data_IF_514214057035
#
_entry.id   IF_514214057035
#
_cell.length_a   1.000
_cell.length_b   1.000
_cell.length_c   1.000
_cell.angle_alpha   90.00
_cell.angle_beta   90.00
_cell.angle_gamma   90.00
#
_symmetry.space_group_name_H-M   'P 1'
#
loop_
_entity.id
_entity.type
_entity.pdbx_description
1 polymer ?
#
# COMPACT_ATOMS: atom_id res chain seq x y z
N UNK A 1 8.08 -11.03 -9.23
CA UNK A 1 7.72 -11.84 -7.95
C UNK A 1 6.48 -11.92 -7.86
N UNK A 2 5.84 -12.59 -7.12
CA UNK A 2 4.59 -12.06 -6.32
C UNK A 2 3.97 -10.91 -6.20
N UNK A 3 5.09 -10.16 -4.95
CA UNK A 3 5.17 -8.77 -4.73
C UNK A 3 4.79 -7.66 -5.87
N UNK A 4 5.88 -7.84 -7.21
CA UNK A 4 5.89 -7.00 -8.17
C UNK A 4 4.54 -7.16 -9.19
N UNK A 5 3.74 -8.29 -8.91
CA UNK A 5 2.68 -8.66 -9.60
C UNK A 5 1.56 -7.66 -9.03
N UNK A 6 1.68 -8.04 -7.52
CA UNK A 6 0.78 -7.47 -6.38
C UNK A 6 0.81 -5.39 -6.90
N UNK A 7 2.18 -4.95 -6.91
CA UNK A 7 2.57 -3.65 -6.87
C UNK A 7 1.91 -3.15 -8.55
N UNK A 8 2.49 -3.70 -9.47
CA UNK A 8 1.69 -3.58 -10.57
C UNK A 8 0.27 -3.56 -11.05
N UNK A 9 -0.68 -4.21 -10.51
CA UNK A 9 -2.01 -4.24 -10.47
C UNK A 9 -2.48 -3.37 -9.44
N UNK A 10 -2.08 -2.83 -8.06
CA UNK A 10 -2.33 -1.68 -6.99
C UNK A 10 -1.89 -0.57 -8.45
N UNK A 11 -0.90 -0.29 -8.38
CA UNK A 11 -0.85 0.61 -9.87
C UNK A 11 -1.54 1.17 -10.83
N UNK A 12 -2.03 -0.33 -11.25
CA UNK A 12 -3.35 0.27 -12.38
C UNK A 12 -4.31 0.77 -11.98
N UNK A 13 -4.67 0.08 -10.76
CA UNK A 13 -6.12 0.14 -10.05
C UNK A 13 -6.35 1.62 -9.80
N UNK A 14 -4.94 2.32 -9.61
CA UNK A 14 -4.82 3.42 -8.72
C UNK A 14 -4.68 4.58 -10.35
N UNK A 15 -4.11 4.39 -11.35
CA UNK A 15 -4.43 4.57 -12.48
C UNK A 15 -5.67 4.89 -13.24
N UNK A 16 -6.07 3.90 -13.17
CA UNK A 16 -7.67 3.45 -13.72
C UNK A 16 -9.13 4.91 -12.94
N UNK A 17 -8.47 4.73 -11.24
CA UNK A 17 -9.26 5.45 -10.79
C UNK A 17 -8.45 7.70 -10.83
N UNK A 18 -7.75 7.56 -11.48
CA UNK A 18 -6.71 9.08 -11.94
C UNK A 18 -5.71 9.14 -10.48
N UNK A 19 -5.70 8.02 -9.84
CA UNK A 19 -4.97 8.24 -8.90
C UNK A 19 -3.13 7.58 -8.92
N UNK A 20 -2.87 7.68 -9.85
CA UNK A 20 -1.55 7.48 -10.86
C UNK A 20 -0.52 7.75 -9.84
N UNK A 21 -0.38 9.20 -10.18
CA UNK A 21 0.33 9.82 -9.51
C UNK A 21 1.08 9.76 -7.40
N UNK A 22 -0.37 9.88 -7.06
CA UNK A 22 -0.62 9.59 -6.08
C UNK A 22 -0.12 7.95 -5.28
N UNK A 23 -0.06 7.14 -6.18
CA UNK A 23 0.20 6.02 -6.10
C UNK A 23 1.79 5.70 -6.06
N UNK A 24 2.66 6.75 -7.31
CA UNK A 24 4.09 6.49 -6.87
C UNK A 24 4.53 7.37 -5.90
N UNK A 25 3.63 8.55 -5.58
CA UNK A 25 4.57 9.22 -4.08
C UNK A 25 4.47 7.91 -3.10
N UNK A 26 2.99 7.24 -2.71
CA UNK A 26 2.76 6.60 -1.67
C UNK A 26 3.35 5.18 -1.81
N UNK A 27 4.14 4.65 -2.69
CA UNK A 27 4.18 3.71 -2.50
C UNK A 27 5.84 2.72 -2.12
N UNK A 28 6.53 3.98 -1.66
CA UNK A 28 7.50 3.34 -0.53
C UNK A 28 7.00 3.67 0.93
N UNK A 29 5.95 4.10 1.38
CA UNK A 29 5.00 3.61 2.51
C UNK A 29 4.59 2.79 2.68
N UNK A 30 4.12 1.66 1.43
CA UNK A 30 3.87 0.14 1.73
C UNK A 30 5.01 -0.54 1.39
N UNK A 31 6.10 -0.19 1.06
CA UNK A 31 7.23 -1.30 1.07
C UNK A 31 7.90 -0.86 2.01
N UNK A 32 8.22 -0.16 3.15
CA UNK A 32 8.40 0.46 4.48
C UNK A 32 9.96 0.49 3.70
N UNK A 33 10.57 0.90 3.15
CA UNK A 33 11.98 1.44 2.49
C UNK A 33 12.31 2.70 3.16
N UNK A 34 13.17 2.78 3.54
CA UNK A 34 13.92 4.31 4.21
C UNK A 34 14.16 4.82 3.04
N UNK A 35 13.67 6.38 3.01
CA UNK A 35 14.00 7.53 1.98
C UNK A 35 12.03 7.91 1.63
N UNK A 36 11.27 7.32 1.91
CA UNK A 36 10.13 8.23 1.49
C UNK A 36 9.81 9.40 2.43
N UNK A 37 9.22 10.52 1.82
CA UNK A 37 8.85 12.32 2.14
C UNK A 37 7.98 11.63 3.67
N UNK A 38 8.05 12.43 4.53
CA UNK A 38 7.43 12.36 5.73
C UNK A 38 5.87 12.88 5.58
N UNK A 39 4.87 12.11 6.37
CA UNK A 39 3.48 12.15 5.58
C UNK A 39 3.19 14.02 5.79
N UNK A 40 4.15 14.60 6.31
CA UNK A 40 3.71 16.35 6.51
C UNK A 40 4.12 17.19 4.88
N UNK A 41 5.54 16.54 4.76
CA UNK A 41 6.02 16.59 3.31
C UNK A 41 4.99 16.39 2.08
N UNK A 42 4.16 15.37 2.30
CA UNK A 42 3.56 14.50 1.15
C UNK A 42 2.43 15.49 1.39
N UNK A 43 1.53 16.21 2.56
CA UNK A 43 0.75 16.85 2.37
C UNK A 43 0.46 17.86 1.85
N UNK A 44 1.98 18.49 2.24
CA UNK A 44 2.23 20.14 1.36
C UNK A 44 2.08 20.05 0.04
N UNK A 45 2.82 18.80 -0.63
CA UNK A 45 3.18 18.48 -2.37
C UNK A 45 1.65 18.24 -2.91
N UNK A 46 0.55 17.51 -2.05
CA UNK A 46 -0.41 17.07 -2.47
C UNK A 46 -1.48 18.36 -2.28
N UNK A 47 -1.45 19.24 -1.37
CA UNK A 47 -2.02 20.26 -0.73
C UNK A 47 -3.48 19.99 -0.10
N UNK A 48 -3.05 19.00 0.83
CA UNK A 48 -3.78 17.88 1.40
C UNK A 48 -3.53 18.09 3.14
N UNK A 49 -3.96 17.49 4.16
CA UNK A 49 -4.20 17.84 4.87
C UNK A 49 -2.61 16.19 5.69
N UNK A 50 -1.94 16.16 6.70
CA UNK A 50 -1.45 15.04 6.95
C UNK A 50 -2.46 13.63 7.16
N UNK A 51 -3.61 14.21 8.32
CA UNK A 51 -4.34 13.28 8.49
C UNK A 51 -4.91 12.49 7.04
N UNK A 52 -5.32 13.52 5.81
CA UNK A 52 -5.72 12.94 4.60
C UNK A 52 -4.31 11.86 3.94
N UNK A 53 -3.59 12.41 4.11
CA UNK A 53 -2.26 11.44 3.72
C UNK A 53 -2.32 10.07 4.40
N UNK A 54 -2.39 9.97 5.65
CA UNK A 54 -2.58 9.04 6.88
C UNK A 54 -3.51 7.73 6.46
N UNK A 55 -4.91 8.77 6.35
CA UNK A 55 -6.14 7.82 5.35
C UNK A 55 -6.00 6.84 4.33
N UNK A 56 -5.15 7.81 3.75
CA UNK A 56 -4.73 7.52 1.90
C UNK A 56 -3.99 6.08 2.12
N UNK A 57 -2.91 6.52 2.69
CA UNK A 57 -1.87 5.43 3.06
C UNK A 57 -2.53 4.23 3.40
N UNK A 58 -3.30 4.64 4.43
CA UNK A 58 -4.00 2.86 5.45
C UNK A 58 -4.71 2.36 4.75
N UNK A 59 -5.83 3.25 3.31
CA UNK A 59 -6.49 2.71 2.47
C UNK A 59 -5.71 1.80 1.64
N UNK A 60 -4.73 2.41 1.04
CA UNK A 60 -3.62 1.90 -0.48
C UNK A 60 -3.23 0.68 0.52
N UNK A 61 -2.65 0.40 1.54
CA UNK A 61 -1.91 -0.52 2.60
C UNK A 61 -2.87 -1.74 2.20
N UNK A 62 -4.07 -1.04 2.76
CA UNK A 62 -5.44 -2.55 3.00
C UNK A 62 -5.91 -2.78 1.70
N UNK A 63 -5.23 -2.20 0.43
CA UNK A 63 -5.88 -2.90 -0.74
C UNK A 63 -4.15 -3.84 -1.45
N UNK A 64 -3.94 -2.90 -0.59
CA UNK A 64 -2.37 -4.56 -0.74
C UNK A 64 -2.33 -5.42 -0.10
N UNK A 65 -2.74 -5.47 1.05
CA UNK A 65 -2.84 -6.27 1.34
C UNK A 65 -4.18 -7.87 0.63
N UNK A 66 -4.83 -6.77 0.40
CA UNK A 66 -6.07 -7.70 -0.39
C UNK A 66 -5.84 -8.45 -1.48
N UNK A 67 -4.99 -7.75 -2.51
CA UNK A 67 -3.90 -8.37 -3.51
C UNK A 67 -2.51 -8.88 -3.35
N UNK A 68 -2.43 -8.75 -1.96
CA UNK A 68 -1.17 -10.29 -1.48
C UNK A 68 -2.21 -11.33 -1.90
N UNK A 69 -2.82 -11.49 -0.53
CA UNK A 69 -3.57 -12.45 0.00
C UNK A 69 -4.93 -13.24 -1.60
N UNK A 70 -5.06 -12.46 -2.51
CA UNK A 70 -6.02 -12.99 -3.96
C UNK A 70 -4.46 -13.57 -4.30
N UNK A 71 -3.37 -13.26 -4.50
CA UNK A 71 -2.55 -13.55 -5.64
C UNK A 71 -1.59 -14.97 -4.71
N UNK A 72 -1.44 -15.18 -3.26
CA UNK A 72 -1.42 -16.03 -2.57
C UNK A 72 -2.59 -17.38 -2.81
N UNK A 73 -3.52 -17.00 -2.57
CA UNK A 73 -4.48 -17.74 -2.72
C UNK A 73 -4.60 -18.56 -4.11
N UNK A 74 -4.36 -17.88 -5.00
CA UNK A 74 -4.33 -18.67 -6.25
C UNK A 74 -3.34 -19.34 -6.26
N UNK A 75 -1.75 -19.28 -6.12
CA UNK A 75 -0.65 -20.05 -6.11
C UNK A 75 -0.34 -21.05 -4.60
N UNK A 76 -1.32 -20.58 -3.73
CA UNK A 76 -1.21 -21.66 -2.36
C UNK A 76 -2.61 -21.37 -2.03
N UNK A 77 -2.25 -23.37 -1.59
CA UNK A 77 -3.31 -23.92 -1.21
C UNK A 77 -4.07 -23.85 0.46
N UNK A 78 -3.35 -23.18 1.19
CA UNK A 78 -3.50 -22.29 2.57
C UNK A 78 -2.82 -21.12 2.71
N UNK A 79 -3.96 -20.35 2.73
CA UNK A 79 -3.79 -18.75 2.94
C UNK A 79 -3.96 -18.76 4.58
N UNK A 80 -3.81 -19.09 5.37
CA UNK A 80 -4.27 -18.65 6.92
C UNK A 80 -2.98 -18.08 7.46
N UNK A 81 -1.31 -18.27 7.18
CA UNK A 81 -0.87 -17.58 7.95
C UNK A 81 -0.39 -15.76 7.01
N UNK A 82 -0.95 -15.41 6.57
CA UNK A 82 -0.82 -14.28 5.91
C UNK A 82 -1.34 -13.18 6.94
N UNK A 83 -2.58 -13.53 7.24
CA UNK A 83 -3.45 -12.42 7.74
C UNK A 83 -2.38 -11.53 9.40
N UNK A 84 -1.82 -12.45 10.02
CA UNK A 84 -1.18 -12.05 10.71
C UNK A 84 -0.20 -11.08 10.53
N UNK A 85 0.97 -11.28 9.62
CA UNK A 85 1.56 -10.86 8.91
C UNK A 85 1.35 -9.12 8.71
N UNK A 86 0.06 -9.69 7.68
CA UNK A 86 -0.11 -8.30 7.54
C UNK A 86 -0.73 -7.59 8.28
N UNK A 87 -1.28 -8.20 9.42
CA UNK A 87 -1.62 -7.18 10.89
C UNK A 87 -0.57 -6.83 11.67
N UNK A 88 0.58 -7.81 11.53
CA UNK A 88 1.94 -7.02 12.33
C UNK A 88 2.55 -5.88 11.99
N UNK A 89 2.12 -6.13 10.12
CA UNK A 89 2.84 -4.94 9.47
C UNK A 89 2.12 -3.59 9.51
N UNK A 90 1.13 -3.75 9.31
CA UNK A 90 0.19 -2.67 9.95
C UNK A 90 -0.42 -2.26 11.34
N UNK A 91 0.53 -3.09 12.08
CA UNK A 91 0.38 -2.78 13.66
C UNK A 91 1.91 -2.10 14.26
N UNK A 92 3.08 -2.29 13.23
CA UNK A 92 4.41 -1.92 13.35
C UNK A 92 4.42 -0.09 12.88
N UNK A 93 3.66 0.50 12.33
CA UNK A 93 3.60 1.65 11.72
C UNK A 93 2.07 2.64 12.36
N UNK A 94 2.27 2.59 13.53
CA UNK A 94 1.54 3.57 14.34
C UNK A 94 2.40 4.03 14.98
#
# INVERSE_FOLDING_TARGET
>A
MLLERVMIQLRNECVAARKGELFETLKHHLTGEPGGESYQELAARLNTSEGAVKVTVHRLRRRFGELVRAQIARTLDRPEEIDDEIRQLFAALE
#
